data_IF_776943457650
#
_entry.id   IF_776943457650
#
_cell.length_a   1.000
_cell.length_b   1.000
_cell.length_c   1.000
_cell.angle_alpha   90.00
_cell.angle_beta   90.00
_cell.angle_gamma   90.00
#
_symmetry.space_group_name_H-M   'P 1'
#
loop_
_entity.id
_entity.type
_entity.pdbx_description
1 polymer ?
#
# COMPACT_ATOMS: atom_id res chain seq x y z
N UNK A 1 10.57 -9.75 -2.12
CA UNK A 1 10.07 -9.30 -3.03
C UNK A 1 9.98 -8.13 -3.23
N UNK A 2 9.85 -6.93 -4.21
CA UNK A 2 9.80 -5.97 -4.47
C UNK A 2 7.96 -5.20 -4.77
N UNK A 3 7.89 -4.05 -5.08
CA UNK A 3 6.78 -3.47 -5.59
C UNK A 3 6.59 -3.78 -7.07
N UNK A 4 7.44 -4.43 -7.72
CA UNK A 4 7.15 -4.59 -9.01
C UNK A 4 6.68 -6.23 -8.90
N UNK A 5 7.39 -6.98 -8.12
CA UNK A 5 6.49 -8.29 -7.74
C UNK A 5 5.49 -8.02 -7.43
N UNK A 6 5.00 -7.07 -6.32
CA UNK A 6 3.74 -7.34 -5.53
C UNK A 6 2.30 -7.29 -6.72
N UNK A 7 2.99 -6.46 -7.37
CA UNK A 7 1.94 -5.40 -8.37
C UNK A 7 1.37 -6.81 -9.08
N UNK A 8 2.36 -7.87 -9.98
CA UNK A 8 2.23 -9.05 -10.56
C UNK A 8 1.37 -10.27 -9.52
N UNK A 9 1.46 -10.42 -8.37
CA UNK A 9 1.09 -11.20 -7.33
C UNK A 9 -0.41 -10.79 -7.23
N UNK A 10 -0.88 -9.70 -6.71
CA UNK A 10 -1.98 -9.48 -6.50
C UNK A 10 -2.88 -8.59 -7.60
N UNK A 11 -2.24 -8.89 -8.63
CA UNK A 11 -3.36 -8.39 -9.49
C UNK A 11 -3.45 -6.67 -9.45
N UNK A 12 -2.26 -6.05 -9.09
CA UNK A 12 -2.78 -4.53 -8.99
C UNK A 12 -2.22 -3.74 -9.71
N UNK A 13 -2.71 -2.26 -9.83
CA UNK A 13 -2.85 -1.22 -10.38
C UNK A 13 -2.45 -0.32 -9.47
N UNK A 14 -1.11 0.40 -10.09
CA UNK A 14 -0.29 1.31 -9.39
C UNK A 14 -1.33 2.68 -9.88
N UNK A 15 -2.01 3.21 -8.72
CA UNK A 15 -2.83 4.33 -9.25
C UNK A 15 -2.12 5.55 -8.97
N UNK A 16 -1.00 6.20 -8.34
CA UNK A 16 0.05 7.31 -8.11
C UNK A 16 1.06 7.47 -9.07
N UNK A 17 1.72 8.68 -9.73
CA UNK A 17 2.16 8.59 -10.53
C UNK A 17 4.03 7.93 -10.06
N UNK A 18 4.38 7.73 -8.98
CA UNK A 18 5.79 7.90 -8.55
C UNK A 18 6.12 6.31 -9.20
N UNK A 19 7.01 6.43 -9.59
CA UNK A 19 7.62 5.06 -10.32
C UNK A 19 9.67 5.11 -9.68
N UNK A 20 9.64 5.70 -8.77
CA UNK A 20 10.70 5.54 -7.70
C UNK A 20 10.08 5.03 -6.65
N UNK A 21 10.99 4.11 -6.17
CA UNK A 21 10.67 2.92 -5.33
C UNK A 21 10.17 1.96 -5.27
N UNK A 22 10.08 1.87 -6.99
CA UNK A 22 9.27 0.76 -6.97
C UNK A 22 9.97 -1.32 -7.20
N UNK A 23 11.22 -1.11 -7.10
CA UNK A 23 11.95 -1.52 -6.59
C UNK A 23 12.43 -1.92 -4.90
N UNK A 24 11.77 -1.03 -4.19
CA UNK A 24 12.18 -1.12 -2.75
C UNK A 24 11.27 -2.50 -2.22
N UNK A 25 12.02 -3.27 -1.52
CA UNK A 25 11.97 -4.46 -0.85
C UNK A 25 10.85 -4.39 0.18
N UNK A 26 9.92 -4.85 0.06
CA UNK A 26 8.36 -4.75 0.92
C UNK A 26 9.08 -5.88 2.78
N UNK A 27 9.29 -5.24 3.28
CA UNK A 27 9.68 -5.78 4.69
C UNK A 27 8.55 -6.74 5.31
N UNK A 28 7.43 -6.66 4.96
CA UNK A 28 5.98 -7.46 5.80
C UNK A 28 4.65 -6.94 4.82
N UNK A 29 3.58 -7.78 5.66
CA UNK A 29 1.91 -7.01 5.15
C UNK A 29 1.58 -6.36 7.01
N UNK A 30 1.28 -5.04 6.73
CA UNK A 30 0.23 -4.81 7.67
C UNK A 30 -0.84 -4.55 6.96
N UNK A 31 -2.01 -5.04 7.48
CA UNK A 31 -3.19 -4.39 7.93
C UNK A 31 -4.00 -4.14 8.72
N UNK A 32 -4.28 -2.72 8.81
CA UNK A 32 -5.03 -1.81 10.11
C UNK A 32 -5.74 -0.56 9.64
N UNK A 33 -6.72 -0.40 9.85
CA UNK A 33 -7.50 0.50 9.38
C UNK A 33 -7.48 1.67 10.37
N UNK A 34 -7.10 2.00 11.22
CA UNK A 34 -7.55 3.03 12.64
C UNK A 34 -5.74 3.39 12.44
N UNK A 35 -6.08 4.61 11.75
CA UNK A 35 -4.66 5.50 11.32
C UNK A 35 -3.76 6.24 12.76
N UNK A 36 -4.47 6.31 14.16
CA UNK A 36 -3.39 6.44 15.10
C UNK A 36 -2.43 4.82 15.50
N UNK A 37 -3.22 3.90 15.11
CA UNK A 37 -2.28 2.92 15.59
C UNK A 37 -1.26 2.40 14.17
N UNK A 38 -1.84 2.12 13.03
CA UNK A 38 -0.81 2.45 11.92
C UNK A 38 0.33 3.65 12.41
N UNK A 39 0.27 4.55 12.81
CA UNK A 39 1.13 5.70 13.14
C UNK A 39 2.28 4.52 14.05
N UNK A 40 1.85 4.23 15.15
CA UNK A 40 2.35 3.69 16.09
C UNK A 40 3.27 2.40 15.94
N UNK A 41 2.90 1.23 15.07
CA UNK A 41 3.12 0.14 14.69
C UNK A 41 3.51 -0.61 13.34
N UNK A 42 2.90 0.78 12.25
CA UNK A 42 3.41 0.06 11.08
C UNK A 42 5.03 0.47 10.81
N UNK A 43 5.91 -0.64 10.02
CA UNK A 43 7.09 -0.56 10.29
C UNK A 43 7.79 0.24 8.74
N UNK A 44 9.15 0.77 8.92
CA UNK A 44 9.52 1.10 7.54
C UNK A 44 9.81 0.10 6.46
N UNK A 45 9.04 0.05 5.23
CA UNK A 45 9.20 -0.74 4.16
C UNK A 45 7.95 -2.06 4.10
N UNK A 46 7.07 -1.61 5.05
CA UNK A 46 5.85 -2.71 4.83
C UNK A 46 5.36 -1.92 3.78
N UNK A 47 4.24 -3.21 3.77
CA UNK A 47 3.09 -3.16 2.74
C UNK A 47 1.67 -2.79 3.75
N UNK A 48 1.39 -1.53 3.37
CA UNK A 48 -0.04 -1.39 4.38
C UNK A 48 -1.31 -1.25 3.33
N UNK A 49 -2.01 -2.66 3.87
CA UNK A 49 -3.24 -2.79 3.44
C UNK A 49 -4.26 -1.71 4.06
N UNK A 50 -5.48 -1.51 3.52
CA UNK A 50 -6.59 -0.72 4.28
C UNK A 50 -7.53 -0.33 3.17
N UNK A 51 -8.63 -0.18 4.23
CA UNK A 51 -10.09 0.57 3.22
C UNK A 51 -10.21 1.96 3.49
N UNK A 52 -8.91 2.56 3.93
CA UNK A 52 -9.08 4.11 4.16
C UNK A 52 -8.94 4.87 3.08
N UNK A 53 -9.25 5.61 2.53
CA UNK A 53 -9.35 6.71 1.53
C UNK A 53 -9.08 7.97 1.40
N UNK A 54 -9.32 8.72 2.52
CA UNK A 54 -9.10 9.88 2.84
C UNK A 54 -7.47 10.60 2.62
N UNK A 55 -7.44 11.68 2.65
CA UNK A 55 -6.17 12.41 2.56
C UNK A 55 -5.22 12.14 4.06
N UNK A 56 -5.65 11.80 5.00
CA UNK A 56 -4.57 11.28 5.93
C UNK A 56 -3.75 9.86 6.04
N UNK A 57 -4.34 9.61 4.78
CA UNK A 57 -3.69 7.87 4.28
C UNK A 57 -2.10 8.15 4.02
N UNK A 58 -1.99 9.27 2.83
CA UNK A 58 -0.87 9.66 2.73
C UNK A 58 0.29 10.43 3.47
N UNK A 59 -0.37 10.77 4.08
CA UNK A 59 0.35 11.60 5.17
C UNK A 59 1.03 10.73 6.42
N UNK A 60 -0.13 9.37 6.58
CA UNK A 60 0.63 8.47 7.47
C UNK A 60 1.58 7.56 6.89
N UNK A 61 1.44 7.57 5.94
CA UNK A 61 2.47 6.43 5.01
C UNK A 61 3.77 7.22 4.73
N UNK A 62 3.71 8.42 4.45
CA UNK A 62 5.06 9.31 4.53
C UNK A 62 5.55 9.37 5.84
N UNK A 63 4.97 9.33 7.08
CA UNK A 63 5.64 9.31 8.76
C UNK A 63 6.25 8.31 8.79
N UNK A 64 5.25 7.08 8.51
CA UNK A 64 5.88 5.63 8.48
C UNK A 64 6.49 4.67 7.98
N UNK A 65 6.87 6.02 6.30
CA UNK A 65 8.11 5.01 5.98
C UNK A 65 7.22 3.92 4.94
N UNK A 66 6.25 3.57 4.98
CA UNK A 66 5.77 2.46 4.31
C UNK A 66 6.17 1.80 2.47
N UNK A 67 6.91 1.02 2.17
CA UNK A 67 7.00 0.57 1.29
C UNK A 67 5.71 1.35 -0.17
N UNK A 68 4.85 0.76 0.70
CA UNK A 68 3.58 0.96 -0.30
C UNK A 68 1.91 1.16 0.54
N UNK A 69 1.11 1.73 0.05
CA UNK A 69 -0.44 1.41 0.46
C UNK A 69 -0.96 0.62 -0.87
N UNK A 70 -1.90 -0.40 -0.22
CA UNK A 70 -2.74 -1.05 -0.95
C UNK A 70 -4.07 -0.92 -0.54
N UNK A 71 -5.07 -0.75 -1.25
CA UNK A 71 -6.26 -0.41 -1.32
C UNK A 71 -6.95 -1.75 -1.97
N UNK A 72 -7.99 -2.80 -1.13
CA UNK A 72 -8.36 -3.82 -1.26
C UNK A 72 -9.65 -3.51 -2.11
N UNK A 73 -10.28 -4.52 -2.73
CA UNK A 73 -11.89 -4.79 -3.19
C UNK A 73 -12.26 -3.67 -3.84
N UNK A 74 -11.21 -3.19 -4.83
CA UNK A 74 -11.52 -2.25 -5.58
C UNK A 74 -12.17 -0.57 -5.32
N UNK A 75 -11.91 -0.35 -4.02
CA UNK A 75 -12.09 0.67 -3.41
C UNK A 75 -11.87 1.89 -3.70
N UNK A 76 -12.35 2.90 -4.44
CA UNK A 76 -12.19 4.11 -5.36
C UNK A 76 -11.57 5.04 -3.98
N UNK A 77 -10.31 5.77 -4.55
CA UNK A 77 -9.98 6.60 -3.70
C UNK A 77 -9.73 7.85 -3.93
N UNK A 78 -10.16 9.02 -3.13
CA UNK A 78 -10.66 9.76 -3.72
C UNK A 78 -9.38 10.83 -4.12
N UNK A 79 -9.70 11.98 -5.28
CA UNK A 79 -8.71 12.42 -6.20
C UNK A 79 -8.11 13.58 -5.16
N UNK A 80 -8.43 14.13 -4.31
CA UNK A 80 -7.41 14.95 -3.71
C UNK A 80 -5.98 14.01 -2.83
N UNK A 81 -6.95 12.73 -2.43
CA UNK A 81 -6.22 11.96 -1.89
C UNK A 81 -4.51 11.67 -2.76
N UNK A 82 -4.70 11.09 -3.85
CA UNK A 82 -4.21 10.64 -5.14
C UNK A 82 -3.19 12.12 -5.14
N UNK A 83 -3.68 13.07 -5.39
CA UNK A 83 -2.88 14.14 -5.51
C UNK A 83 -2.18 14.27 -4.32
N UNK A 84 -2.42 14.48 -2.83
CA UNK A 84 -1.16 14.47 -1.84
C UNK A 84 -0.06 13.28 -2.08
N UNK A 85 -1.05 11.94 -2.52
CA UNK A 85 0.11 10.98 -2.18
C UNK A 85 1.01 11.39 -3.76
N UNK A 86 0.63 11.78 -4.41
CA UNK A 86 2.04 12.35 -5.71
C UNK A 86 3.01 13.04 -5.38
N UNK A 87 2.26 13.87 -4.55
CA UNK A 87 3.30 15.11 -3.95
C UNK A 87 4.11 14.84 -3.02
N UNK A 88 3.81 13.70 -2.14
CA UNK A 88 4.76 13.24 -1.35
C UNK A 88 5.53 11.71 -1.79
N UNK A 89 5.34 11.26 -2.76
CA UNK A 89 6.25 9.91 -3.54
C UNK A 89 5.40 8.79 -2.75
N UNK A 90 4.20 8.82 -2.19
CA UNK A 90 3.17 7.69 -2.01
C UNK A 90 3.07 7.32 -3.14
N UNK A 91 3.24 5.64 -3.00
CA UNK A 91 3.21 4.93 -3.86
C UNK A 91 1.77 4.18 -3.51
N UNK A 92 0.23 3.93 -4.41
CA UNK A 92 -1.07 3.43 -4.17
C UNK A 92 -1.38 2.70 -4.54
N UNK A 93 -1.61 1.23 -4.52
CA UNK A 93 -1.47 0.15 -5.28
C UNK A 93 -3.33 -0.14 -5.08
N UNK A 94 -4.35 -0.47 -6.14
CA UNK A 94 -5.51 -0.47 -5.96
C UNK A 94 -5.84 -2.05 -7.01
N UNK A 95 -6.38 -3.09 -5.65
CA UNK A 95 -6.72 -4.18 -6.25
C UNK A 95 -8.06 -4.83 -5.97
N UNK A 96 -8.46 -5.52 -6.80
CA UNK A 96 -9.79 -6.08 -6.47
C UNK A 96 -9.87 -7.30 -5.15
N UNK A 97 -9.11 -7.53 -5.15
CA UNK A 97 -8.73 -8.91 -4.24
C UNK A 97 -9.35 -8.39 -2.73
N UNK A 98 -9.64 -9.30 -1.98
CA UNK A 98 -10.29 -8.49 -0.23
C UNK A 98 -8.53 -8.47 0.38
N UNK A 99 -8.36 -8.07 1.72
CA UNK A 99 -7.44 -8.17 1.99
C UNK A 99 -6.74 -9.52 2.58
N UNK A 100 -7.84 -10.42 2.72
CA UNK A 100 -7.30 -12.46 2.92
C UNK A 100 -6.54 -12.65 1.89
N UNK A 101 -7.42 -12.23 0.54
CA UNK A 101 -6.70 -12.83 -0.53
C UNK A 101 -5.33 -12.18 -0.88
N UNK A 102 -5.23 -11.22 -0.91
CA UNK A 102 -3.76 -10.12 -0.84
C UNK A 102 -2.85 -11.00 -0.01
N UNK A 103 -3.06 -11.38 1.10
CA UNK A 103 -2.15 -11.64 1.99
C UNK A 103 -2.02 -13.27 1.78
N UNK A 104 -2.78 -14.07 1.58
CA UNK A 104 -2.58 -15.42 0.64
C UNK A 104 -1.75 -15.57 -0.50
N UNK A 105 -1.94 -14.92 -1.36
CA UNK A 105 -1.39 -14.76 -2.36
C UNK A 105 0.22 -14.28 -2.46
N UNK A 106 0.76 -13.32 -1.44
CA UNK A 106 1.56 -13.20 -1.07
C UNK A 106 2.56 -14.52 -0.03
N UNK A 107 1.28 -14.50 0.99
CA UNK A 107 1.95 -16.46 1.59
C UNK A 107 2.49 -17.24 -0.06
N UNK A 108 1.43 -17.64 -0.20
CA UNK A 108 1.94 -18.57 -1.33
C UNK A 108 2.90 -18.68 -2.45
N UNK A 109 3.22 -17.35 -2.74
CA UNK A 109 4.69 -16.69 -3.46
C UNK A 109 5.53 -16.69 -2.74
N UNK A 110 5.54 -16.97 -1.43
CA UNK A 110 6.83 -17.26 -0.65
C UNK A 110 8.12 -16.32 -1.12
N UNK A 111 7.42 -15.39 -0.63
CA UNK A 111 8.77 -13.76 -1.57
C UNK A 111 8.62 -12.80 0.15
N UNK A 112 8.02 -13.44 1.18
CA UNK A 112 8.05 -12.88 2.26
C UNK A 112 9.09 -13.57 2.80
#
# INVERSE_FOLDING_TARGET
>A
MDINDLLGIISGKLITDSTSGLNTQVRNVYICDLLSWVMSHAQKNDAWITVLTNVNVPAVAFMTEVACVIIPEGIRVEDFTLKKANENGIIIISTLLSSFDISRRIIEAKLL
#
